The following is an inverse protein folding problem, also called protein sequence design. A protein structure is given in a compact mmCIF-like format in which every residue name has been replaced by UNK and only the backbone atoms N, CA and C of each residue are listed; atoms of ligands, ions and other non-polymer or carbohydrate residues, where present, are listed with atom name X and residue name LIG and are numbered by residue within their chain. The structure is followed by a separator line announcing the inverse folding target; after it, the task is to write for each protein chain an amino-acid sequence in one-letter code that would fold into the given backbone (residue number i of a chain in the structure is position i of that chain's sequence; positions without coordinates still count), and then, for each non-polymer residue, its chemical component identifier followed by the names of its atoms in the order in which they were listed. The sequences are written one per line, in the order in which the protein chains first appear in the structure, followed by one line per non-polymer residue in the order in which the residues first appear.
data_IF_490630085440
#
_entry.id   IF_490630085440
#
_cell.length_a   1.000
_cell.length_b   1.000
_cell.length_c   1.000
_cell.angle_alpha   90.00
_cell.angle_beta   90.00
_cell.angle_gamma   90.00
#
_symmetry.space_group_name_H-M   'P 1'
#
loop_
_entity.id
_entity.type
_entity.pdbx_description
1 polymer ?
#
# COMPACT_ATOMS: atom_id res chain seq x y z
N UNK A 1 23.56 4.02 -1.61
CA UNK A 1 23.50 4.79 -2.81
C UNK A 1 21.71 4.87 -3.10
N UNK A 2 21.43 6.46 -3.38
CA UNK A 2 19.95 7.02 -3.49
C UNK A 2 19.37 6.17 -4.71
N UNK A 3 17.95 5.99 -4.34
CA UNK A 3 16.88 6.65 -5.46
C UNK A 3 15.54 5.76 -4.86
N UNK A 4 14.68 5.80 -3.86
CA UNK A 4 13.67 5.46 -4.22
C UNK A 4 12.35 6.45 -4.89
N UNK A 5 12.48 5.46 -6.09
CA UNK A 5 11.39 6.04 -7.22
C UNK A 5 10.15 4.86 -6.98
N UNK A 6 8.93 5.50 -6.16
CA UNK A 6 7.55 5.51 -6.46
C UNK A 6 7.39 5.57 -8.04
N UNK A 7 6.62 5.05 -8.65
CA UNK A 7 6.39 5.17 -9.82
C UNK A 7 4.82 4.83 -10.54
N UNK A 8 3.70 4.42 -9.11
CA UNK A 8 2.53 4.25 -9.43
C UNK A 8 1.90 5.56 -10.19
N UNK A 9 1.55 4.77 -11.69
CA UNK A 9 0.71 6.23 -12.23
C UNK A 9 -0.70 6.55 -11.88
N UNK A 10 -1.29 5.79 -11.03
CA UNK A 10 -2.81 5.84 -10.75
C UNK A 10 -3.02 5.79 -8.93
N UNK A 11 -3.73 6.32 -8.51
CA UNK A 11 -3.75 6.59 -7.40
C UNK A 11 -4.93 5.42 -6.83
N UNK A 12 -5.83 4.81 -7.92
CA UNK A 12 -6.86 3.61 -7.53
C UNK A 12 -5.87 1.91 -7.38
N UNK A 13 -4.80 2.25 -8.02
CA UNK A 13 -3.93 1.04 -7.46
C UNK A 13 -3.00 0.93 -7.26
N UNK A 14 -2.18 1.05 -5.90
CA UNK A 14 -0.48 1.07 -5.27
C UNK A 14 0.21 -0.41 -4.97
N UNK A 15 1.12 -0.21 -5.99
CA UNK A 15 2.15 -0.87 -5.49
C UNK A 15 2.34 -1.40 -4.12
N UNK A 16 2.60 -2.89 -3.18
CA UNK A 16 3.10 -2.79 -2.18
C UNK A 16 4.26 -2.55 -1.22
N UNK A 17 5.30 -2.13 -2.23
CA UNK A 17 6.75 -1.53 -2.27
C UNK A 17 6.60 -0.23 -1.87
N UNK A 18 5.69 0.56 -2.78
CA UNK A 18 5.12 1.83 -2.77
C UNK A 18 4.96 2.41 -1.41
N UNK A 19 3.89 1.59 -1.07
CA UNK A 19 3.10 1.54 0.52
C UNK A 19 4.11 1.55 1.32
N UNK A 20 4.55 0.37 1.88
CA UNK A 20 5.81 -0.18 2.26
C UNK A 20 7.15 1.43 2.53
N UNK A 21 7.24 1.69 1.88
CA UNK A 21 8.30 2.81 1.93
C UNK A 21 7.34 4.28 1.99
N UNK A 22 6.45 4.17 1.74
CA UNK A 22 5.39 5.84 2.37
C UNK A 22 5.24 5.04 4.05
N UNK A 23 5.25 4.21 4.62
CA UNK A 23 4.89 3.80 5.79
C UNK A 23 6.34 3.37 6.64
N UNK A 24 7.17 3.57 6.25
CA UNK A 24 8.43 3.32 6.63
C UNK A 24 8.92 1.68 7.11
N UNK A 25 8.02 1.24 6.60
CA UNK A 25 8.24 -0.27 6.79
C UNK A 25 8.90 -1.22 6.41
N UNK A 26 9.24 -2.58 6.84
CA UNK A 26 9.82 -3.59 5.49
C UNK A 26 8.79 -3.69 4.74
N UNK A 27 9.20 -4.17 3.33
CA UNK A 27 8.14 -4.43 2.36
C UNK A 27 7.93 -5.92 2.88
N UNK A 28 6.71 -6.71 2.73
CA UNK A 28 5.79 -7.74 2.60
C UNK A 28 5.29 -7.80 1.98
N UNK A 29 4.44 -9.15 1.97
CA UNK A 29 2.69 -9.52 0.92
C UNK A 29 1.69 -8.61 1.86
N UNK A 30 1.12 -8.50 0.32
CA UNK A 30 -0.01 -7.49 0.29
C UNK A 30 -0.99 -8.00 2.17
N UNK A 31 -1.16 -9.28 2.22
CA UNK A 31 -1.89 -10.18 2.93
C UNK A 31 -1.38 -9.47 4.23
N UNK A 32 0.65 -9.83 4.66
CA UNK A 32 1.05 -9.17 6.15
C UNK A 32 0.68 -7.75 6.08
N UNK A 33 0.90 -6.73 5.09
CA UNK A 33 0.16 -5.72 5.29
C UNK A 33 -1.12 -5.16 5.64
N UNK A 34 -2.22 -5.79 5.52
CA UNK A 34 -3.09 -5.83 5.61
C UNK A 34 -3.61 -5.80 7.27
N UNK A 35 -3.28 -7.20 7.77
CA UNK A 35 -3.11 -7.29 8.72
C UNK A 35 -2.00 -6.65 9.57
N UNK A 36 -1.08 -6.00 9.80
CA UNK A 36 -0.45 -5.53 10.55
C UNK A 36 -0.60 -4.15 10.39
N UNK A 37 -1.30 -3.54 9.42
CA UNK A 37 -1.97 -1.66 9.35
C UNK A 37 -3.49 -1.77 9.92
N UNK A 38 -4.05 -2.94 10.10
CA UNK A 38 -5.64 -3.57 10.76
C UNK A 38 -6.25 -2.73 9.69
N UNK A 39 -5.77 -2.71 8.12
CA UNK A 39 -7.11 -1.99 7.03
C UNK A 39 -8.33 -2.54 7.27
N UNK A 40 -9.39 -1.73 7.22
CA UNK A 40 -10.31 -2.03 7.11
C UNK A 40 -11.53 -1.54 5.88
N UNK A 41 -11.77 -2.72 5.37
CA UNK A 41 -12.65 -2.24 4.10
C UNK A 41 -14.17 -1.67 4.43
N UNK A 42 -14.31 -0.71 3.91
CA UNK A 42 -15.74 -0.14 3.96
C UNK A 42 -16.46 -0.39 2.66
N UNK A 43 -17.47 -0.75 2.44
CA UNK A 43 -18.13 -1.15 1.42
C UNK A 43 -19.04 0.33 1.11
N UNK A 44 -18.86 0.12 -0.57
CA UNK A 44 -18.95 1.43 -1.29
C UNK A 44 -20.87 1.36 -1.12
N UNK A 45 -21.03 2.57 -1.83
CA UNK A 45 -22.62 3.15 -1.71
C UNK A 45 -22.89 1.76 -2.71
N UNK A 46 -24.20 1.38 -1.91
CA UNK A 46 -24.80 1.04 -2.99
C UNK A 46 -25.84 1.46 -3.61
N UNK A 47 -25.74 1.49 -5.28
CA UNK A 47 -26.20 2.26 -6.00
C UNK A 47 -28.12 1.98 -6.03
#
# INVERSE_FOLDING_TARGET
MRKVIGTSSTTKKTKIPDACIGLGIKCMTPFEMLRRERARFILGPQG
#
